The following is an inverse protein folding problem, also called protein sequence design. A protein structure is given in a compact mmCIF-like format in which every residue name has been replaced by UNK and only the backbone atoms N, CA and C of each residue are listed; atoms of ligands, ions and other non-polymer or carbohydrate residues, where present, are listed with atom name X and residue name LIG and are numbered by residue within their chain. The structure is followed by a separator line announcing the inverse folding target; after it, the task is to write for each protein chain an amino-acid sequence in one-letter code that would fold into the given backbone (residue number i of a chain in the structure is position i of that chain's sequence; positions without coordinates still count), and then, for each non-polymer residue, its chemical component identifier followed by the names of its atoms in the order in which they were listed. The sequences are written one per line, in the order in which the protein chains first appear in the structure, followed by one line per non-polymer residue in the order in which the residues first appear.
data_IF_937433262739
#
_entry.id   IF_937433262739
#
_cell.length_a   1.000
_cell.length_b   1.000
_cell.length_c   1.000
_cell.angle_alpha   90.00
_cell.angle_beta   90.00
_cell.angle_gamma   90.00
#
_symmetry.space_group_name_H-M   'P 1'
#
loop_
_entity.id
_entity.type
_entity.pdbx_description
1 polymer ?
#
# COMPACT_ATOMS: atom_id res chain seq x y z
N UNK A 1 -11.26 0.30 26.20
CA UNK A 1 -9.80 -0.13 26.02
C UNK A 1 -9.28 -0.74 27.65
N UNK A 2 -9.35 -1.67 27.76
CA UNK A 2 -8.57 -2.64 27.28
C UNK A 2 -9.38 -4.19 27.98
N UNK A 3 -9.55 -4.74 26.78
CA UNK A 3 -10.17 -5.94 27.10
C UNK A 3 -8.68 -7.10 27.63
N UNK A 4 -8.21 -7.06 28.77
CA UNK A 4 -7.06 -7.79 28.85
C UNK A 4 -7.43 -9.53 28.99
N UNK A 5 -6.74 -9.73 27.42
CA UNK A 5 -6.95 -11.34 27.17
C UNK A 5 -6.43 -12.06 28.20
N UNK A 6 -7.10 -13.24 28.66
CA UNK A 6 -6.96 -13.80 29.83
C UNK A 6 -5.18 -14.03 29.51
N UNK A 7 -4.30 -14.17 30.45
CA UNK A 7 -2.74 -14.48 30.22
C UNK A 7 -2.61 -16.01 28.93
N UNK A 8 -3.24 -16.79 29.32
CA UNK A 8 -3.00 -18.12 28.30
C UNK A 8 -3.43 -17.38 26.96
N UNK A 9 -4.50 -16.96 26.48
CA UNK A 9 -5.19 -16.42 25.57
C UNK A 9 -3.74 -15.52 24.73
N UNK A 10 -3.40 -14.88 25.49
CA UNK A 10 -2.27 -13.71 25.20
C UNK A 10 -1.44 -14.61 24.62
N UNK A 11 -0.50 -15.45 25.57
CA UNK A 11 0.52 -16.65 25.18
C UNK A 11 -0.09 -16.92 23.62
N UNK A 12 -0.97 -17.19 23.05
CA UNK A 12 -1.37 -18.34 22.14
C UNK A 12 -1.24 -17.38 20.65
N UNK A 13 -1.65 -15.51 21.22
CA UNK A 13 -1.54 -14.96 20.28
C UNK A 13 -0.16 -14.53 20.01
N UNK A 14 0.52 -14.61 20.56
CA UNK A 14 1.98 -14.28 20.59
C UNK A 14 2.75 -15.29 20.04
N UNK A 15 2.60 -16.42 20.33
CA UNK A 15 2.88 -17.44 19.62
C UNK A 15 2.78 -17.80 18.08
N UNK A 16 0.97 -17.31 17.76
CA UNK A 16 0.52 -17.22 16.47
C UNK A 16 1.63 -15.70 15.53
N UNK A 17 1.31 -14.91 16.49
CA UNK A 17 1.91 -13.96 15.73
C UNK A 17 3.32 -13.80 15.70
N UNK A 18 3.98 -15.07 16.00
CA UNK A 18 5.68 -14.89 15.72
C UNK A 18 5.95 -16.19 14.60
N UNK A 19 4.90 -16.79 14.06
CA UNK A 19 5.23 -17.74 13.08
C UNK A 19 6.09 -16.86 12.09
N UNK A 20 6.93 -17.90 11.05
CA UNK A 20 7.45 -17.57 10.19
C UNK A 20 6.31 -16.23 8.59
N UNK A 21 4.86 -17.30 8.52
CA UNK A 21 4.66 -16.64 7.57
C UNK A 21 3.93 -14.98 7.81
N UNK A 22 3.95 -14.45 9.04
CA UNK A 22 3.55 -13.05 9.73
C UNK A 22 4.87 -12.47 10.07
N UNK A 23 6.05 -13.00 9.92
CA UNK A 23 7.41 -11.85 9.53
C UNK A 23 7.60 -11.46 8.41
N UNK A 24 6.83 -10.95 7.43
CA UNK A 24 7.12 -10.43 6.53
C UNK A 24 7.41 -9.24 6.05
N UNK A 25 9.12 -8.53 6.35
CA UNK A 25 9.75 -7.44 6.42
C UNK A 25 8.82 -6.20 5.55
N UNK A 26 8.21 -5.74 6.03
CA UNK A 26 6.96 -4.61 5.55
C UNK A 26 7.94 -3.46 4.99
N UNK A 27 8.77 -3.40 3.79
CA UNK A 27 9.15 -2.53 3.27
C UNK A 27 8.99 -1.59 3.11
N UNK A 28 9.70 -0.43 3.44
CA UNK A 28 9.24 1.05 3.87
C UNK A 28 8.54 2.13 3.15
N UNK A 29 7.59 2.18 3.20
CA UNK A 29 6.04 2.63 2.68
C UNK A 29 6.76 4.07 1.98
N UNK A 30 7.41 4.06 0.65
CA UNK A 30 7.77 5.52 -0.13
C UNK A 30 6.47 6.08 -0.68
N UNK A 31 5.82 7.14 0.39
CA UNK A 31 4.60 7.87 -0.68
C UNK A 31 5.38 8.42 -1.73
N UNK A 32 6.44 9.43 -1.87
CA UNK A 32 7.31 9.81 -3.20
C UNK A 32 7.17 9.00 -4.10
N UNK A 33 7.14 7.81 -4.39
CA UNK A 33 6.89 7.05 -5.26
C UNK A 33 6.10 6.97 -6.00
N UNK A 34 4.80 6.71 -4.83
CA UNK A 34 3.47 6.59 -5.32
C UNK A 34 3.03 7.79 -6.23
N UNK A 35 3.27 9.12 -5.12
CA UNK A 35 3.04 9.91 -5.82
C UNK A 35 3.30 10.57 -7.57
N UNK A 36 4.65 10.20 -7.59
CA UNK A 36 5.11 10.34 -8.60
C UNK A 36 4.83 9.36 -9.67
N UNK A 37 4.40 7.94 -9.47
CA UNK A 37 3.95 7.21 -10.84
C UNK A 37 2.40 7.90 -10.85
N UNK A 38 1.49 8.25 -9.57
CA UNK A 38 0.40 8.91 -10.03
C UNK A 38 0.56 10.09 -11.10
N UNK A 39 1.12 11.03 -10.70
CA UNK A 39 1.62 12.13 -11.70
C UNK A 39 1.94 11.74 -12.98
N UNK A 40 2.84 10.93 -13.46
CA UNK A 40 3.15 10.64 -14.53
C UNK A 40 2.01 10.01 -15.26
N UNK A 41 0.71 9.54 -15.06
CA UNK A 41 -0.15 8.63 -15.35
C UNK A 41 -0.88 10.03 -16.27
N UNK A 42 -1.18 10.77 -14.66
CA UNK A 42 -2.27 11.73 -15.11
C UNK A 42 -2.05 12.69 -15.89
N UNK A 43 -0.64 13.21 -16.32
CA UNK A 43 0.49 13.61 -17.13
C UNK A 43 -0.17 13.09 -18.70
N UNK A 44 0.33 11.96 -18.45
CA UNK A 44 0.30 10.94 -19.87
C UNK A 44 -0.94 10.64 -20.07
N UNK A 45 -2.01 10.21 -19.67
CA UNK A 45 -3.07 10.79 -19.97
C UNK A 45 -3.96 11.84 -20.62
N UNK A 46 -3.52 12.99 -19.68
CA UNK A 46 -3.87 14.40 -19.98
C UNK A 46 -3.40 14.76 -21.76
N UNK A 47 -1.77 14.27 -22.13
CA UNK A 47 -1.09 14.38 -23.18
C UNK A 47 -1.49 13.60 -23.98
N UNK A 48 -1.73 12.53 -24.53
CA UNK A 48 -2.75 11.75 -24.90
C UNK A 48 -3.82 12.18 -25.78
N UNK A 49 -5.04 12.58 -24.49
CA UNK A 49 -6.21 12.66 -24.97
C UNK A 49 -6.18 14.41 -25.98
N UNK A 50 -5.12 14.99 -25.39
CA UNK A 50 -5.14 16.75 -26.32
C UNK A 50 -4.29 16.12 -27.48
N UNK A 51 -3.72 15.35 -27.37
CA UNK A 51 -2.95 14.87 -28.91
C UNK A 51 -4.17 13.96 -29.70
N UNK A 52 -5.13 13.61 -28.96
CA UNK A 52 -6.48 12.36 -30.18
C UNK A 52 -7.23 13.74 -30.27
N UNK A 53 -7.17 14.91 -29.68
CA UNK A 53 -8.02 15.84 -30.01
C UNK A 53 -7.73 16.89 -31.09
N UNK A 54 -6.49 16.88 -31.17
CA UNK A 54 -5.93 17.95 -32.45
C UNK A 54 -5.67 16.66 -33.60
N UNK A 55 -5.81 15.37 -33.79
CA UNK A 55 -5.75 14.58 -34.80
C UNK A 55 -7.06 14.45 -34.91
N UNK A 56 -7.96 14.46 -34.10
CA UNK A 56 -9.43 14.69 -34.81
C UNK A 56 -10.48 15.79 -35.09
N UNK A 57 -9.60 16.79 -34.71
CA UNK A 57 -10.03 18.40 -35.41
C UNK A 57 -9.16 18.65 -36.16
#
# INVERSE_FOLDING_TARGET
MTSRLNPDDQQHVEEYLQLSQHQVERKPFRPWLLLGVVLIVVIGLGLLSRLLSYLTL
#
